data_IF_757471166554
#
_entry.id   IF_757471166554
#
_cell.length_a   1.000
_cell.length_b   1.000
_cell.length_c   1.000
_cell.angle_alpha   90.00
_cell.angle_beta   90.00
_cell.angle_gamma   90.00
#
_symmetry.space_group_name_H-M   'P 1'
#
loop_
_entity.id
_entity.type
_entity.pdbx_description
1 polymer ?
#
# COMPACT_ATOMS: atom_id res chain seq x y z
N UNK A 1 5.02 25.18 -9.87
CA UNK A 1 4.81 23.94 -10.11
C UNK A 1 6.25 23.27 -10.11
N UNK A 2 6.97 23.35 -10.83
CA UNK A 2 8.23 22.86 -10.92
C UNK A 2 9.38 22.37 -9.89
N UNK A 3 8.99 23.54 -8.58
CA UNK A 3 9.44 23.22 -7.18
C UNK A 3 9.30 21.71 -6.87
N UNK A 4 7.49 21.59 -6.77
CA UNK A 4 6.62 20.16 -6.03
C UNK A 4 7.06 18.78 -6.58
N UNK A 5 6.73 18.67 -8.24
CA UNK A 5 7.65 17.84 -8.96
C UNK A 5 8.73 17.60 -8.54
N UNK A 6 9.84 18.42 -8.32
CA UNK A 6 11.23 18.17 -7.68
C UNK A 6 11.33 17.19 -6.39
N UNK A 7 10.35 17.61 -5.17
CA UNK A 7 10.84 17.45 -4.19
C UNK A 7 9.63 15.96 -4.23
N UNK A 8 8.81 15.79 -4.77
CA UNK A 8 8.34 14.27 -5.16
C UNK A 8 9.31 13.10 -5.94
N UNK A 9 9.72 13.85 -7.01
CA UNK A 9 11.13 13.41 -7.48
C UNK A 9 12.39 12.97 -6.88
N UNK A 10 12.71 13.29 -6.20
CA UNK A 10 13.63 13.52 -4.79
C UNK A 10 13.06 12.20 -3.46
N UNK A 11 12.06 12.58 -3.50
CA UNK A 11 11.64 11.66 -2.20
C UNK A 11 11.09 10.15 -2.86
N UNK A 12 10.79 9.90 -4.35
CA UNK A 12 10.73 9.39 -5.01
C UNK A 12 12.18 8.19 -4.69
N UNK A 13 13.32 9.24 -5.22
CA UNK A 13 14.52 8.66 -5.41
C UNK A 13 14.95 7.83 -4.34
N UNK A 14 14.99 8.53 -3.29
CA UNK A 14 15.22 8.02 -1.60
C UNK A 14 14.71 6.70 -1.74
N UNK A 15 13.26 6.82 -1.69
CA UNK A 15 12.80 5.72 -1.71
C UNK A 15 13.27 4.28 -2.40
N UNK A 16 13.52 5.21 -3.59
CA UNK A 16 14.32 4.05 -4.84
C UNK A 16 16.09 3.55 -4.57
N UNK A 17 16.37 4.46 -3.98
CA UNK A 17 17.91 4.06 -3.27
C UNK A 17 17.62 3.40 -2.18
N UNK A 18 16.73 3.51 -1.18
CA UNK A 18 17.04 2.63 -0.12
C UNK A 18 17.47 1.25 -0.45
N UNK A 19 18.50 0.51 0.83
CA UNK A 19 18.64 -0.90 0.19
C UNK A 19 17.28 -1.55 0.15
N UNK A 20 17.73 -2.56 -0.66
CA UNK A 20 16.18 -3.34 -1.06
C UNK A 20 15.52 -4.50 0.04
N UNK A 21 15.84 -3.92 1.06
CA UNK A 21 15.25 -4.25 2.06
C UNK A 21 13.27 -4.05 2.32
N UNK A 22 13.00 -2.69 1.61
CA UNK A 22 11.84 -2.16 1.54
C UNK A 22 11.13 -2.82 0.50
N UNK A 23 11.47 -3.61 -0.38
CA UNK A 23 10.49 -4.36 -1.13
C UNK A 23 9.58 -5.90 -0.20
N UNK A 24 10.75 -6.34 0.69
CA UNK A 24 10.09 -7.16 1.52
C UNK A 24 9.16 -6.78 2.44
N UNK A 25 8.77 -5.21 2.50
CA UNK A 25 8.42 -4.66 3.59
C UNK A 25 7.06 -3.79 3.15
N UNK A 26 7.53 -3.54 1.96
CA UNK A 26 6.41 -2.84 1.35
C UNK A 26 4.86 -3.01 1.29
N UNK A 27 3.98 -4.35 1.49
CA UNK A 27 3.33 -4.67 1.92
C UNK A 27 2.37 -4.07 3.45
N UNK A 28 3.72 -4.65 4.09
CA UNK A 28 3.16 -3.87 5.59
C UNK A 28 3.08 -2.25 5.66
N UNK A 29 3.89 -1.78 5.42
CA UNK A 29 4.19 0.09 4.46
C UNK A 29 2.31 0.35 4.01
N UNK A 30 1.97 -0.27 3.04
CA UNK A 30 0.57 -0.30 1.99
C UNK A 30 -0.39 -0.45 2.94
N UNK A 31 -0.20 -1.32 3.64
CA UNK A 31 -1.13 -1.61 4.85
C UNK A 31 -1.61 -0.26 6.16
N UNK A 32 -0.49 0.23 6.43
CA UNK A 32 -0.61 1.28 7.28
C UNK A 32 -0.57 2.51 6.52
N UNK A 33 -0.46 2.87 5.24
CA UNK A 33 -1.01 3.99 4.57
C UNK A 33 -2.36 3.44 4.51
N UNK A 34 -2.93 2.37 4.20
CA UNK A 34 -4.35 2.24 3.72
C UNK A 34 -5.26 2.24 4.84
N UNK A 35 -4.66 2.33 6.30
CA UNK A 35 -5.35 2.62 7.61
C UNK A 35 -5.22 3.81 7.82
N UNK A 36 -3.86 4.22 7.55
CA UNK A 36 -3.79 5.67 7.43
C UNK A 36 -4.86 6.81 6.62
N UNK A 37 -5.20 6.40 5.34
CA UNK A 37 -5.74 7.14 4.69
C UNK A 37 -7.30 6.96 4.74
N UNK A 38 -7.68 5.45 5.63
CA UNK A 38 -9.40 5.40 5.83
C UNK A 38 -9.51 5.84 7.10
N UNK A 39 -8.43 6.02 7.93
CA UNK A 39 -8.90 7.01 9.01
C UNK A 39 -9.23 8.59 8.68
N UNK A 40 -8.31 9.16 8.00
CA UNK A 40 -8.49 10.22 7.12
C UNK A 40 -9.59 10.90 6.75
N UNK A 41 -10.15 9.74 5.93
CA UNK A 41 -10.79 10.05 5.23
C UNK A 41 -12.42 10.09 6.03
N UNK A 42 -12.41 9.13 7.21
CA UNK A 42 -13.14 8.84 7.79
C UNK A 42 -13.64 10.06 9.21
N UNK A 43 -12.70 10.86 9.32
CA UNK A 43 -12.50 12.41 9.75
C UNK A 43 -12.74 13.67 9.20
N UNK A 44 -12.23 13.19 8.33
CA UNK A 44 -12.60 14.63 7.02
C UNK A 44 -13.84 14.38 6.40
N UNK A 45 -14.85 13.28 6.63
CA UNK A 45 -16.03 12.90 6.03
C UNK A 45 -16.72 14.48 6.98
N UNK A 46 -17.33 14.89 6.35
CA UNK A 46 -18.53 15.86 6.73
C UNK A 46 -19.60 14.94 6.79
N UNK A 47 -20.48 14.91 7.62
CA UNK A 47 -21.52 14.07 7.37
C UNK A 47 -22.77 13.51 6.57
N UNK A 48 -22.41 14.91 5.41
CA UNK A 48 -23.22 15.34 4.40
C UNK A 48 -22.82 14.05 3.19
N UNK A 49 -22.02 13.80 3.01
CA UNK A 49 -21.26 13.14 1.92
C UNK A 49 -21.18 11.20 1.88
N UNK A 50 -22.10 10.67 3.27
CA UNK A 50 -22.37 8.96 2.91
C UNK A 50 -23.20 8.76 1.51
N UNK A 51 -22.23 8.52 0.69
CA UNK A 51 -22.86 8.06 -1.01
C UNK A 51 -22.04 7.42 -1.63
N UNK A 52 -20.89 6.53 -1.03
CA UNK A 52 -20.96 5.81 -2.06
C UNK A 52 -20.20 4.26 -1.27
N UNK A 53 -21.13 3.09 -1.39
CA UNK A 53 -20.13 2.30 -0.55
C UNK A 53 -19.53 1.41 -1.83
N UNK A 54 -18.14 1.87 -0.70
CA UNK A 54 -16.78 0.60 -1.69
C UNK A 54 -16.91 -0.85 -0.33
N UNK A 55 -17.33 -1.92 -1.28
CA UNK A 55 -17.28 -3.42 -1.01
C UNK A 55 -15.90 -3.84 -0.02
N UNK A 56 -15.94 -4.63 0.90
CA UNK A 56 -14.52 -4.65 1.85
C UNK A 56 -13.21 -5.26 1.02
N UNK A 57 -12.39 -4.97 1.34
CA UNK A 57 -10.87 -5.36 0.36
C UNK A 57 -11.20 -6.69 0.26
N UNK A 58 -10.84 -7.44 -0.84
CA UNK A 58 -10.95 -9.12 -0.94
C UNK A 58 -9.48 -9.33 -0.32
N UNK A 59 -9.21 -9.95 0.73
CA UNK A 59 -8.14 -10.97 1.52
C UNK A 59 -7.41 -11.76 0.62
N UNK A 60 -8.30 -12.05 -0.50
CA UNK A 60 -7.38 -12.79 -1.83
C UNK A 60 -6.05 -12.77 -2.42
N UNK A 61 -5.16 -11.53 -2.30
CA UNK A 61 -4.51 -11.08 -2.60
C UNK A 61 -3.09 -11.87 -1.48
N UNK A 62 -3.33 -12.13 -0.38
CA UNK A 62 -2.37 -12.32 0.41
C UNK A 62 -2.03 -14.06 0.05
N UNK A 63 -2.56 -14.68 -0.35
CA UNK A 63 -2.39 -16.14 -0.14
C UNK A 63 -1.83 -16.78 -1.39
N UNK A 64 -1.62 -16.46 -2.66
CA UNK A 64 -0.93 -16.72 -3.58
C UNK A 64 0.38 -17.05 -3.47
N UNK A 65 1.58 -17.02 -2.50
CA UNK A 65 2.77 -17.19 -2.39
C UNK A 65 3.29 -18.01 -1.57
N UNK A 66 2.62 -19.01 -1.31
CA UNK A 66 2.97 -19.73 -0.29
C UNK A 66 3.15 -21.29 -0.84
N UNK A 67 2.82 -21.26 -2.14
CA UNK A 67 2.67 -22.86 -3.00
C UNK A 67 3.43 -23.24 -3.83
N UNK A 68 5.16 -22.47 -3.39
CA UNK A 68 5.82 -22.96 -4.34
C UNK A 68 6.73 -23.56 -3.09
N UNK A 69 6.58 -24.90 -2.90
CA UNK A 69 8.15 -26.01 -2.53
C UNK A 69 7.42 -27.25 -2.71
N UNK A 70 8.67 -27.34 -3.58
CA UNK A 70 8.72 -29.20 -4.79
C UNK A 70 8.45 -30.17 -4.01
N UNK A 71 7.24 -31.00 -4.41
CA UNK A 71 7.23 -32.62 -3.89
C UNK A 71 8.38 -32.91 -4.87
N UNK A 72 8.93 -33.92 -3.98
CA UNK A 72 9.91 -35.09 -3.62
C UNK A 72 10.06 -35.91 -4.86
N UNK A 73 10.73 -36.00 -5.38
CA UNK A 73 12.01 -37.78 -5.81
C UNK A 73 10.78 -38.84 -5.94
N UNK A 74 10.23 -39.27 -6.59
CA UNK A 74 10.15 -40.79 -6.99
C UNK A 74 10.25 -41.26 -8.41
#
# INVERSE_FOLDING_TARGET
MKKIINKIGQILQVILLAPIKLPGKALHIIKYIALGLGIVETVLDDPDKKGEEEPPPDESIVQQKEKEVPDEME
#
